data_IF_085879274330
#
_entry.id   IF_085879274330
#
_cell.length_a   1.000
_cell.length_b   1.000
_cell.length_c   1.000
_cell.angle_alpha   90.00
_cell.angle_beta   90.00
_cell.angle_gamma   90.00
#
_symmetry.space_group_name_H-M   'P 1'
#
loop_
_entity.id
_entity.type
_entity.pdbx_description
1 polymer ?
#
# COMPACT_ATOMS: atom_id res chain seq x y z
N UNK A 1 21.79 -24.01 -8.59
CA UNK A 1 21.82 -23.58 -7.18
C UNK A 1 22.15 -21.72 -7.35
N UNK A 2 23.57 -22.31 -7.79
CA UNK A 2 24.09 -20.71 -7.87
C UNK A 2 23.33 -19.44 -8.82
N UNK A 3 22.41 -19.90 -9.71
CA UNK A 3 22.66 -19.32 -10.77
C UNK A 3 21.51 -18.30 -10.26
N UNK A 4 20.48 -19.02 -9.65
CA UNK A 4 19.31 -17.93 -8.58
C UNK A 4 19.87 -17.36 -8.06
N UNK A 5 20.80 -17.44 -6.85
CA UNK A 5 21.46 -16.67 -6.49
C UNK A 5 22.23 -15.32 -6.79
N UNK A 6 22.96 -15.93 -7.97
CA UNK A 6 23.79 -14.55 -8.48
C UNK A 6 22.36 -14.00 -9.33
N UNK A 7 21.54 -14.42 -10.02
CA UNK A 7 20.16 -13.52 -10.57
C UNK A 7 20.12 -12.57 -9.16
N UNK A 8 19.24 -12.71 -8.26
CA UNK A 8 18.92 -12.48 -6.79
C UNK A 8 20.34 -11.35 -6.67
N UNK A 9 21.27 -11.41 -6.48
CA UNK A 9 22.32 -10.43 -6.09
C UNK A 9 22.77 -9.59 -7.25
N UNK A 10 22.06 -9.79 -8.47
CA UNK A 10 22.42 -8.92 -9.58
C UNK A 10 21.43 -8.06 -9.31
N UNK A 11 19.79 -8.69 -9.48
CA UNK A 11 19.04 -7.78 -9.37
C UNK A 11 18.84 -6.70 -7.86
N UNK A 12 19.46 -7.33 -7.20
CA UNK A 12 19.79 -6.78 -5.41
C UNK A 12 20.85 -5.10 -6.18
N UNK A 13 21.83 -5.21 -7.06
CA UNK A 13 22.58 -4.68 -7.34
C UNK A 13 21.79 -3.20 -8.62
N UNK A 14 20.92 -3.84 -9.26
CA UNK A 14 20.38 -3.19 -10.19
C UNK A 14 19.39 -1.91 -9.42
N UNK A 15 18.99 -2.50 -8.11
CA UNK A 15 18.32 -1.40 -7.91
C UNK A 15 18.56 -0.65 -7.20
N UNK A 16 17.49 0.62 -7.30
CA UNK A 16 18.18 2.21 -7.46
C UNK A 16 17.31 2.10 -5.61
N UNK A 17 18.32 3.22 -5.31
CA UNK A 17 17.85 3.58 -3.82
C UNK A 17 16.50 3.83 -3.62
N UNK A 18 16.01 4.85 -4.68
CA UNK A 18 14.30 5.00 -5.08
C UNK A 18 13.45 3.94 -4.65
N UNK A 19 14.16 2.82 -5.01
CA UNK A 19 13.29 1.39 -5.43
C UNK A 19 13.30 0.61 -3.89
N UNK A 20 14.56 0.72 -3.36
CA UNK A 20 14.55 0.06 -1.68
C UNK A 20 13.34 1.10 -0.84
N UNK A 21 13.51 2.78 -1.11
CA UNK A 21 13.00 3.16 -0.44
C UNK A 21 11.26 2.71 -0.55
N UNK A 22 11.00 2.76 -1.56
CA UNK A 22 9.63 2.47 -2.49
C UNK A 22 9.03 1.05 -1.14
N UNK A 23 9.85 -0.23 -1.47
CA UNK A 23 9.88 -1.69 -1.05
C UNK A 23 9.79 -1.03 0.60
N UNK A 24 10.64 -0.76 1.16
CA UNK A 24 10.51 -0.52 2.77
C UNK A 24 9.39 0.31 3.01
N UNK A 25 9.18 1.36 2.31
CA UNK A 25 7.53 2.29 2.36
C UNK A 25 7.14 1.31 2.65
N UNK A 26 6.39 0.04 1.47
CA UNK A 26 5.45 -0.95 1.38
C UNK A 26 5.29 -1.78 2.69
N UNK A 27 6.50 -2.03 2.53
CA UNK A 27 6.46 -2.96 3.68
C UNK A 27 6.12 -2.90 5.23
N UNK A 28 6.81 -1.10 5.78
CA UNK A 28 6.36 -0.71 6.41
C UNK A 28 4.90 -0.61 6.79
N UNK A 29 4.23 0.28 5.33
CA UNK A 29 2.80 0.37 5.69
C UNK A 29 2.32 -0.55 5.91
N UNK A 30 2.41 -2.26 5.54
CA UNK A 30 1.52 -3.34 5.55
C UNK A 30 1.86 -3.67 7.21
N UNK A 31 2.60 -3.26 7.61
CA UNK A 31 3.40 -3.86 9.28
C UNK A 31 2.42 -2.49 9.74
N UNK A 32 1.99 -1.48 9.84
CA UNK A 32 1.31 -0.29 10.54
C UNK A 32 -0.24 -0.24 10.44
N UNK A 33 -0.77 -1.00 9.33
CA UNK A 33 -2.05 -1.84 8.71
C UNK A 33 -2.13 -2.87 9.33
N UNK A 34 -1.35 -4.25 10.36
CA UNK A 34 -1.74 -5.11 10.95
C UNK A 34 -1.56 -4.60 12.32
N UNK A 35 -1.09 -3.51 12.94
CA UNK A 35 -1.23 -2.47 13.80
C UNK A 35 -2.32 -1.82 14.19
N UNK A 36 -3.14 -1.31 12.97
CA UNK A 36 -4.29 -0.54 12.99
C UNK A 36 -4.12 0.89 13.22
N UNK A 37 -2.64 1.28 12.86
CA UNK A 37 -1.93 2.37 13.34
C UNK A 37 -1.87 3.20 11.67
N UNK A 38 -2.42 4.29 12.21
CA UNK A 38 -2.87 5.51 10.96
C UNK A 38 -1.61 5.64 10.33
N UNK A 39 -0.20 6.02 10.55
CA UNK A 39 0.64 5.72 9.54
C UNK A 39 0.48 4.49 8.57
N UNK A 40 -0.19 3.82 8.88
CA UNK A 40 -0.44 3.05 7.10
C UNK A 40 -0.25 3.70 5.83
N UNK A 41 -1.37 4.79 6.16
CA UNK A 41 -1.55 5.56 4.80
C UNK A 41 -0.37 6.81 4.41
N UNK A 42 0.00 7.72 5.53
CA UNK A 42 1.38 8.57 5.10
C UNK A 42 2.54 7.41 4.48
N UNK A 43 2.56 6.44 5.42
CA UNK A 43 3.81 5.54 4.55
C UNK A 43 3.36 4.76 3.49
N UNK A 44 2.50 4.66 2.95
CA UNK A 44 1.58 3.57 1.89
C UNK A 44 1.55 4.72 0.79
N UNK A 45 1.35 6.15 0.95
CA UNK A 45 1.64 7.54 0.49
C UNK A 45 2.64 7.51 -0.48
N UNK A 46 3.82 7.90 0.45
CA UNK A 46 5.17 7.14 -0.01
C UNK A 46 5.62 6.49 -0.95
N UNK A 47 5.17 5.22 -0.88
CA UNK A 47 5.02 3.91 -1.78
C UNK A 47 4.67 4.21 -2.88
N UNK A 48 3.62 4.56 -2.73
CA UNK A 48 2.57 4.47 -4.24
C UNK A 48 3.11 5.63 -4.74
N UNK A 49 3.76 6.59 -4.43
CA UNK A 49 3.86 8.09 -5.46
C UNK A 49 4.89 7.68 -5.92
N UNK A 50 5.87 6.79 -5.40
CA UNK A 50 7.03 6.03 -5.92
C UNK A 50 7.15 5.56 -6.74
N UNK A 51 6.26 4.40 -6.71
CA UNK A 51 5.49 3.21 -7.47
C UNK A 51 5.12 4.08 -8.68
N UNK A 52 4.33 5.41 -8.43
CA UNK A 52 3.85 6.11 -9.90
C UNK A 52 5.18 6.79 -10.79
N UNK A 53 6.01 7.34 -10.18
CA UNK A 53 7.00 7.64 -10.56
C UNK A 53 7.75 6.58 -11.75
N UNK A 54 8.10 5.61 -10.97
CA UNK A 54 9.04 4.63 -11.47
C UNK A 54 7.95 3.54 -12.65
N UNK A 55 6.86 3.38 -12.66
CA UNK A 55 5.99 3.05 -13.40
C UNK A 55 5.94 4.05 -14.54
N UNK A 56 5.63 5.22 -14.48
CA UNK A 56 5.87 6.24 -16.19
C UNK A 56 6.90 6.33 -16.24
N UNK A 57 8.63 6.10 -15.73
CA UNK A 57 9.88 6.22 -16.40
C UNK A 57 9.53 4.66 -17.57
N UNK A 58 9.05 3.05 -16.74
CA UNK A 58 9.21 2.55 -16.95
C UNK A 58 8.28 2.05 -18.52
N UNK A 59 7.16 3.29 -18.47
CA UNK A 59 6.20 3.25 -20.01
C UNK A 59 5.03 1.97 -19.45
N UNK A 60 4.81 2.34 -18.14
CA UNK A 60 4.02 0.82 -17.31
C UNK A 60 2.70 1.48 -16.92
N UNK A 61 1.95 2.56 -18.34
CA UNK A 61 0.99 3.14 -17.82
C UNK A 61 0.20 2.22 -16.88
N UNK A 62 -0.45 1.04 -16.83
CA UNK A 62 -1.54 0.19 -16.42
C UNK A 62 -1.10 0.15 -14.82
N UNK A 63 -0.10 0.08 -14.47
CA UNK A 63 0.77 -0.07 -13.17
C UNK A 63 0.68 1.24 -12.84
N UNK A 64 0.79 2.40 -13.20
CA UNK A 64 0.88 3.88 -12.80
C UNK A 64 -0.49 4.06 -12.32
N UNK A 65 -1.16 3.70 -12.95
CA UNK A 65 -2.96 3.94 -12.88
C UNK A 65 -3.18 3.37 -11.78
N UNK A 66 -3.12 1.83 -11.37
CA UNK A 66 -3.54 1.29 -10.18
C UNK A 66 -2.67 2.03 -8.94
N UNK A 67 -1.22 2.75 -8.79
CA UNK A 67 -0.68 2.79 -7.98
C UNK A 67 -1.17 4.31 -7.69
N UNK A 68 -1.82 5.48 -8.70
CA UNK A 68 -2.66 6.25 -8.65
C UNK A 68 -4.12 6.10 -7.54
N UNK A 69 -4.69 5.03 -8.56
CA UNK A 69 -6.08 4.52 -7.31
C UNK A 69 -5.69 4.34 -5.68
N UNK A 70 -4.53 3.74 -5.80
CA UNK A 70 -4.02 3.48 -4.13
C UNK A 70 -3.67 4.74 -3.49
N UNK A 71 -3.15 5.43 -3.95
CA UNK A 71 -2.84 7.15 -3.59
C UNK A 71 -4.05 7.55 -2.92
N UNK A 72 -4.76 7.89 -4.17
CA UNK A 72 -6.14 8.36 -3.77
C UNK A 72 -7.13 8.03 -2.92
N UNK A 73 -6.98 6.35 -2.91
CA UNK A 73 -7.26 5.72 -1.66
C UNK A 73 -6.75 5.72 -0.25
N UNK A 74 -5.68 6.21 -0.33
CA UNK A 74 -4.88 6.59 1.13
C UNK A 74 -5.15 7.53 1.51
N UNK A 75 -5.31 8.96 1.10
CA UNK A 75 -5.54 9.50 0.92
C UNK A 75 -7.06 9.56 1.70
N UNK A 76 -7.44 9.26 1.07
CA UNK A 76 -9.57 9.03 1.51
C UNK A 76 -9.01 8.54 3.23
N UNK A 77 -8.90 7.37 3.28
CA UNK A 77 -8.45 6.42 4.26
C UNK A 77 -7.90 7.30 5.57
N UNK A 78 -6.65 8.04 5.09
CA UNK A 78 -6.39 8.90 6.05
C UNK A 78 -7.09 9.92 6.94
N UNK A 79 -7.99 10.65 5.99
CA UNK A 79 -8.82 11.41 6.13
C UNK A 79 -9.59 10.74 7.27
N UNK A 80 -10.18 9.84 7.01
CA UNK A 80 -11.32 9.27 7.43
C UNK A 80 -10.75 8.43 8.96
N UNK A 81 -9.68 8.00 8.86
CA UNK A 81 -8.95 7.43 10.33
C UNK A 81 -8.04 8.46 11.34
N UNK A 82 -8.16 9.77 10.54
CA UNK A 82 -7.37 10.58 11.24
C UNK A 82 -8.85 11.48 12.36
N UNK A 83 -10.04 11.37 11.36
CA UNK A 83 -11.26 11.77 12.79
C UNK A 83 -11.36 10.97 13.76
N UNK A 84 -11.20 11.45 14.69
CA UNK A 84 -11.32 11.08 16.17
C UNK A 84 -12.46 11.85 16.90
N UNK A 85 -13.35 10.65 17.57
CA UNK A 85 -14.37 10.88 18.45
C UNK A 85 -13.98 12.13 19.21
N UNK A 86 -15.06 12.95 19.30
CA UNK A 86 -14.97 14.26 20.07
C UNK A 86 -15.33 14.00 21.89
N UNK A 87 -15.55 12.81 22.22
CA UNK A 87 -16.58 12.54 22.99
C UNK A 87 -15.28 11.42 23.98
N UNK A 88 -14.76 10.77 22.69
CA UNK A 88 -14.11 9.10 23.65
C UNK A 88 -13.02 8.93 23.29
N UNK A 89 -12.52 9.98 22.24
CA UNK A 89 -10.55 9.93 21.87
C UNK A 89 -10.33 8.66 21.26
N UNK A 90 -11.37 7.65 20.88
CA UNK A 90 -11.09 6.68 20.10
C UNK A 90 -11.49 6.55 18.70
N UNK A 91 -10.91 5.67 17.68
CA UNK A 91 -10.72 5.55 16.52
C UNK A 91 -12.15 5.51 16.25
N UNK A 92 -13.21 5.93 15.50
CA UNK A 92 -14.68 6.02 15.07
C UNK A 92 -14.96 4.69 14.13
N UNK A 93 -13.39 4.36 13.65
CA UNK A 93 -13.55 2.94 12.60
C UNK A 93 -12.96 1.59 13.53
N UNK A 94 -13.70 0.51 13.36
CA UNK A 94 -13.51 -0.40 14.18
C UNK A 94 -13.13 -1.41 13.20
N UNK A 95 -12.18 -2.47 12.69
CA UNK A 95 -12.20 -3.23 11.74
C UNK A 95 -13.14 -4.65 12.03
N UNK A 96 -13.96 -4.40 11.18
CA UNK A 96 -14.52 -5.74 11.35
C UNK A 96 -14.88 -7.07 10.45
N UNK A 97 -15.71 -8.14 10.81
CA UNK A 97 -15.33 -9.42 9.62
C UNK A 97 -16.36 -8.73 8.62
N UNK A 98 -15.79 -9.60 7.32
CA UNK A 98 -17.20 -9.58 6.16
C UNK A 98 -18.28 -10.20 6.43
N UNK A 99 -19.40 -10.14 6.73
CA UNK A 99 -20.70 -11.22 6.21
C UNK A 99 -20.87 -12.31 5.38
N UNK A 100 -21.83 -13.21 5.27
CA UNK A 100 -21.39 -14.18 4.17
C UNK A 100 -21.83 -13.56 2.85
N UNK A 101 -23.33 -12.60 2.62
CA UNK A 101 -23.48 -11.79 1.50
C UNK A 101 -22.81 -10.95 0.95
N UNK A 102 -21.78 -10.11 1.96
CA UNK A 102 -20.71 -9.43 0.88
C UNK A 102 -19.60 -10.33 0.41
N UNK A 103 -19.31 -11.60 0.93
CA UNK A 103 -18.90 -12.21 0.56
C UNK A 103 -19.50 -13.12 -1.13
N UNK A 104 -20.62 -13.28 -0.83
CA UNK A 104 -21.55 -13.51 -1.88
C UNK A 104 -21.37 -12.39 -3.37
N UNK A 105 -21.54 -10.61 -2.66
CA UNK A 105 -21.44 -10.12 -3.66
C UNK A 105 -19.91 -9.58 -4.01
N UNK A 106 -18.89 -10.14 -3.40
CA UNK A 106 -17.30 -10.06 -3.87
C UNK A 106 -16.57 -10.71 -5.37
N UNK A 107 -17.40 -12.20 -4.98
CA UNK A 107 -17.31 -13.19 -5.98
C UNK A 107 -17.80 -13.06 -7.17
N UNK A 108 -19.58 -12.23 -7.31
CA UNK A 108 -19.83 -11.81 -8.38
C UNK A 108 -19.00 -11.01 -9.08
N UNK A 109 -18.76 -10.19 -8.33
CA UNK A 109 -18.21 -8.75 -8.93
C UNK A 109 -16.88 -9.18 -9.98
N UNK A 110 -15.87 -10.27 -9.38
CA UNK A 110 -14.48 -10.62 -9.59
C UNK A 110 -14.89 -11.87 -10.40
#
# INVERSE_FOLDING_TARGET
>A
MNTILEQFISGLRATTFLEFIAVFAGIASVWFSRKEHILVYPIGLINTIIYIYLSLKGHLFGEASVNLYYTIMSVYGWILWSKKDALKHEAVLHVQFSTQKEWLYQLLFF
#
